data_IF_463556908939
#
_entry.id   IF_463556908939
#
_cell.length_a   1.000
_cell.length_b   1.000
_cell.length_c   1.000
_cell.angle_alpha   90.00
_cell.angle_beta   90.00
_cell.angle_gamma   90.00
#
_symmetry.space_group_name_H-M   'P 1'
#
loop_
_entity.id
_entity.type
_entity.pdbx_description
1 polymer ?
#
# COMPACT_ATOMS: atom_id res chain seq x y z
N UNK A 1 -14.85 12.87 -6.71
CA UNK A 1 -15.62 13.31 -5.73
C UNK A 1 -14.96 13.19 -4.75
N UNK A 2 -13.58 12.18 -4.68
CA UNK A 2 -12.54 11.76 -3.78
C UNK A 2 -11.82 13.15 -3.13
N UNK A 3 -11.45 14.02 -4.14
CA UNK A 3 -10.84 15.41 -4.04
C UNK A 3 -11.53 16.14 -3.58
N UNK A 4 -13.00 16.82 -4.03
CA UNK A 4 -13.60 17.26 -3.31
C UNK A 4 -14.11 17.48 -1.70
N UNK A 5 -13.91 16.48 -1.38
CA UNK A 5 -14.13 15.64 0.22
C UNK A 5 -13.16 16.33 1.34
N UNK A 6 -11.89 15.96 0.73
CA UNK A 6 -10.63 16.69 1.78
C UNK A 6 -10.63 18.39 1.54
N UNK A 7 -10.87 19.14 0.62
CA UNK A 7 -10.97 20.71 0.21
C UNK A 7 -11.83 21.00 1.20
N UNK A 8 -13.06 20.70 0.98
CA UNK A 8 -14.27 20.90 1.65
C UNK A 8 -14.01 20.83 3.34
N UNK A 9 -13.28 19.34 3.53
CA UNK A 9 -12.96 20.15 5.03
C UNK A 9 -11.90 20.58 5.40
N UNK A 10 -10.91 20.64 4.81
CA UNK A 10 -9.75 21.74 5.00
C UNK A 10 -10.18 23.21 5.13
N UNK A 11 -11.26 23.29 4.02
CA UNK A 11 -11.45 24.92 3.69
C UNK A 11 -12.72 25.12 4.90
N UNK A 12 -13.36 24.28 5.07
CA UNK A 12 -14.33 24.36 6.28
C UNK A 12 -14.04 24.17 7.47
N UNK A 13 -12.84 23.74 8.38
CA UNK A 13 -12.48 23.69 9.60
C UNK A 13 -11.26 24.82 9.92
N UNK A 14 -10.48 25.81 8.80
CA UNK A 14 -9.93 26.47 8.58
C UNK A 14 -10.74 28.04 8.33
N UNK A 15 -12.21 28.06 8.13
CA UNK A 15 -12.83 28.99 8.09
C UNK A 15 -13.64 29.49 9.64
N UNK A 16 -14.13 28.06 9.94
CA UNK A 16 -14.22 27.72 11.16
C UNK A 16 -13.50 28.50 12.56
N UNK A 17 -12.10 28.22 11.76
CA UNK A 17 -11.12 29.05 12.90
C UNK A 17 -11.41 30.67 12.78
N UNK A 18 -11.03 30.94 11.40
CA UNK A 18 -11.22 32.31 11.43
C UNK A 18 -12.62 33.34 11.96
N UNK A 19 -13.92 32.90 11.96
CA UNK A 19 -15.05 33.13 12.33
C UNK A 19 -14.79 33.27 13.70
N UNK A 20 -14.15 32.58 14.00
CA UNK A 20 -14.04 31.83 15.67
C UNK A 20 -15.00 31.23 16.42
N UNK A 21 -15.62 30.33 15.72
CA UNK A 21 -16.43 29.10 15.99
C UNK A 21 -15.53 27.95 16.26
N UNK A 22 -14.67 28.03 15.97
CA UNK A 22 -13.24 26.87 16.44
C UNK A 22 -12.64 27.64 17.62
N UNK A 23 -12.87 27.48 18.97
CA UNK A 23 -12.34 28.67 19.95
C UNK A 23 -10.68 27.72 20.32
N UNK A 24 -9.70 29.19 20.35
CA UNK A 24 -8.28 29.03 20.27
C UNK A 24 -7.64 27.95 20.70
N UNK A 25 -8.26 27.23 21.99
CA UNK A 25 -8.14 26.08 22.47
C UNK A 25 -7.84 24.50 22.08
N UNK A 26 -9.07 24.86 20.89
CA UNK A 26 -8.83 23.34 19.96
C UNK A 26 -8.29 23.57 18.48
N UNK A 27 -7.30 24.90 18.32
CA UNK A 27 -7.06 24.66 17.17
C UNK A 27 -6.13 23.31 16.86
N UNK A 28 -5.28 22.86 17.98
CA UNK A 28 -4.16 21.94 17.49
C UNK A 28 -4.81 20.73 17.46
N UNK A 29 -6.43 20.57 17.73
CA UNK A 29 -6.83 19.64 17.48
C UNK A 29 -7.33 19.54 16.10
N UNK A 30 -8.16 20.62 15.04
CA UNK A 30 -8.64 20.45 14.00
C UNK A 30 -7.34 20.85 12.66
N UNK A 31 -6.38 21.38 13.20
CA UNK A 31 -5.36 21.66 12.35
C UNK A 31 -4.50 19.98 12.35
N UNK A 32 -4.82 19.24 13.43
CA UNK A 32 -3.99 17.98 12.85
C UNK A 32 -4.92 17.30 11.59
N UNK A 33 -6.43 16.83 11.91
CA UNK A 33 -7.12 17.06 11.12
C UNK A 33 -7.19 17.92 9.85
N UNK A 34 -6.65 18.85 9.61
CA UNK A 34 -6.44 19.59 8.17
C UNK A 34 -5.01 19.07 7.78
N UNK A 35 -4.40 19.08 8.55
CA UNK A 35 -3.14 18.30 7.69
C UNK A 35 -3.20 16.82 7.47
N UNK A 36 -3.81 15.99 7.53
CA UNK A 36 -4.31 14.60 7.71
C UNK A 36 -5.05 14.68 6.12
N UNK A 37 -5.90 15.86 6.24
CA UNK A 37 -6.46 15.26 4.67
C UNK A 37 -5.50 16.67 3.45
N UNK A 38 -5.03 17.29 3.58
CA UNK A 38 -3.72 17.74 3.12
C UNK A 38 -2.74 16.77 2.54
N UNK A 39 -2.16 15.76 4.07
CA UNK A 39 -1.31 14.75 3.14
C UNK A 39 -2.52 13.75 2.04
N UNK A 40 -3.25 13.63 2.43
CA UNK A 40 -4.27 12.62 1.69
C UNK A 40 -4.10 13.07 0.38
N UNK A 41 -4.26 14.56 -0.17
CA UNK A 41 -5.04 15.03 -1.19
C UNK A 41 -3.56 14.55 -1.93
N UNK A 42 -2.22 14.93 -1.33
CA UNK A 42 -0.55 14.85 -2.04
C UNK A 42 -0.86 13.09 -1.97
N UNK A 43 -1.27 12.66 -1.63
CA UNK A 43 -0.90 11.02 -1.87
C UNK A 43 -2.27 10.64 -2.93
N UNK A 44 -2.98 11.54 -3.07
CA UNK A 44 -4.06 11.17 -4.59
C UNK A 44 -3.64 11.75 -5.69
N UNK A 45 -2.73 13.08 -5.45
CA UNK A 45 -1.92 13.87 -6.65
C UNK A 45 -0.72 12.70 -7.17
N UNK A 46 -0.19 12.56 -5.82
CA UNK A 46 0.92 11.67 -6.46
C UNK A 46 0.72 10.23 -6.55
N UNK A 47 -0.56 9.45 -6.69
CA UNK A 47 -0.57 8.17 -7.16
C UNK A 47 -1.21 8.86 -8.32
N UNK A 48 -2.41 9.43 -8.58
CA UNK A 48 -2.97 9.70 -10.59
C UNK A 48 -1.89 10.40 -11.29
N UNK A 49 -0.59 11.19 -10.54
CA UNK A 49 0.42 11.30 -11.64
C UNK A 49 1.27 10.26 -12.30
N UNK A 50 1.38 9.14 -10.95
CA UNK A 50 2.55 7.71 -11.58
C UNK A 50 1.13 6.72 -12.11
N UNK A 51 -0.31 6.85 -12.02
CA UNK A 51 -0.80 6.32 -13.27
C UNK A 51 -1.06 7.15 -14.68
N UNK A 52 -0.95 8.48 -14.24
CA UNK A 52 -1.56 8.93 -15.97
C UNK A 52 -0.57 9.25 -16.42
N UNK A 53 1.08 9.02 -16.31
CA UNK A 53 2.19 8.65 -17.25
C UNK A 53 2.38 7.36 -17.63
N UNK A 54 1.59 6.37 -17.56
CA UNK A 54 1.39 5.04 -17.67
C UNK A 54 1.00 5.20 -19.28
N UNK A 55 -0.38 5.67 -19.42
CA UNK A 55 -1.28 5.24 -20.66
C UNK A 55 -0.80 6.75 -21.57
N UNK A 56 0.24 6.98 -21.46
CA UNK A 56 0.63 7.97 -22.90
C UNK A 56 1.96 7.20 -23.91
N UNK A 57 2.95 6.73 -23.15
CA UNK A 57 4.57 6.32 -23.43
C UNK A 57 4.61 4.45 -22.64
N UNK A 58 3.94 4.20 -21.81
CA UNK A 58 4.22 3.03 -20.99
C UNK A 58 4.50 3.60 -19.93
N UNK A 59 5.65 3.03 -18.57
CA UNK A 59 6.34 3.30 -17.39
C UNK A 59 7.46 2.70 -18.02
N UNK A 60 8.82 4.08 -18.51
CA UNK A 60 9.87 3.77 -18.69
C UNK A 60 10.31 3.46 -17.35
N UNK A 61 10.57 1.57 -17.77
CA UNK A 61 11.14 1.00 -16.14
C UNK A 61 13.09 1.31 -16.02
N UNK A 62 13.37 1.30 -15.17
CA UNK A 62 14.97 1.27 -14.99
C UNK A 62 15.29 0.18 -14.41
N UNK A 63 15.68 -1.08 -15.37
CA UNK A 63 15.96 -2.40 -14.69
C UNK A 63 17.45 -2.10 -14.39
N UNK A 64 17.17 -2.72 -12.94
CA UNK A 64 18.91 -3.20 -12.39
C UNK A 64 18.66 -4.56 -11.95
N UNK A 65 19.88 -5.30 -11.63
CA UNK A 65 19.93 -6.12 -10.51
C UNK A 65 19.63 -5.95 -9.20
N UNK A 66 19.09 -6.55 -8.08
CA UNK A 66 19.33 -6.34 -6.89
C UNK A 66 18.32 -6.97 -6.06
N UNK A 67 19.54 -7.44 -4.55
CA UNK A 67 18.64 -8.62 -3.66
C UNK A 67 17.07 -7.93 -3.05
N UNK A 68 16.08 -8.86 -2.97
CA UNK A 68 15.32 -9.09 -2.32
C UNK A 68 14.68 -8.62 -1.03
N UNK A 69 16.19 -9.21 -0.57
CA UNK A 69 16.19 -9.39 0.90
C UNK A 69 16.67 -7.69 1.38
N UNK A 70 17.01 -7.22 0.15
CA UNK A 70 17.82 -5.85 0.77
C UNK A 70 16.40 -5.08 0.90
N UNK A 71 15.72 -4.87 -0.11
CA UNK A 71 14.45 -4.46 -0.14
C UNK A 71 13.48 -4.32 0.38
N UNK A 72 13.44 -5.98 1.14
CA UNK A 72 12.00 -6.20 2.41
C UNK A 72 12.98 -5.68 3.77
N UNK A 73 13.67 -5.36 3.59
CA UNK A 73 14.65 -5.35 5.24
C UNK A 73 14.02 -3.88 4.89
N UNK A 74 14.55 -3.09 4.08
CA UNK A 74 14.64 -1.33 4.37
C UNK A 74 12.91 -1.14 4.14
N UNK A 75 12.36 -1.80 3.44
CA UNK A 75 10.87 -1.47 3.66
C UNK A 75 10.39 -1.63 4.89
N UNK A 76 10.52 -2.62 5.45
CA UNK A 76 9.61 -2.99 6.94
C UNK A 76 10.21 -2.11 7.87
N UNK A 77 11.80 -1.66 8.28
CA UNK A 77 11.89 -0.95 9.02
C UNK A 77 11.24 0.60 8.86
N UNK A 78 10.72 1.22 7.91
CA UNK A 78 9.97 2.02 7.70
C UNK A 78 8.93 1.93 8.25
N UNK A 79 8.16 0.72 8.60
CA UNK A 79 6.96 0.40 9.15
C UNK A 79 6.69 -0.10 10.52
N UNK A 80 7.97 0.18 11.10
CA UNK A 80 8.35 -0.69 12.61
C UNK A 80 7.36 0.33 13.53
N UNK A 81 7.39 1.92 13.23
CA UNK A 81 6.92 2.45 14.51
C UNK A 81 4.96 2.05 14.35
N UNK A 82 4.98 1.77 13.00
CA UNK A 82 3.09 1.70 12.78
C UNK A 82 2.86 0.45 13.16
N UNK A 83 3.47 -0.77 13.16
CA UNK A 83 3.37 -2.22 13.60
C UNK A 83 3.40 -1.35 15.05
N UNK A 84 4.41 -1.25 16.17
CA UNK A 84 4.78 -1.35 17.37
C UNK A 84 3.10 -0.90 17.60
N UNK A 85 2.97 0.38 17.09
CA UNK A 85 1.79 1.28 17.23
C UNK A 85 0.20 0.53 17.68
N UNK A 86 0.23 -1.19 16.78
CA UNK A 86 -0.85 -1.92 16.77
C UNK A 86 -0.39 -3.13 17.22
N UNK A 87 0.29 -2.58 17.91
CA UNK A 87 1.48 -4.10 18.74
C UNK A 87 0.92 -5.68 17.17
N UNK A 88 1.41 -5.47 16.53
CA UNK A 88 1.81 -6.17 15.20
C UNK A 88 3.17 -6.60 14.65
N UNK A 89 3.00 -8.03 14.89
CA UNK A 89 4.36 -8.79 14.61
C UNK A 89 4.69 -8.95 12.86
N UNK A 90 6.08 -8.66 12.86
CA UNK A 90 6.15 -8.19 11.96
C UNK A 90 7.13 -9.83 11.66
N UNK A 91 6.81 -10.31 10.74
CA UNK A 91 7.61 -11.99 10.25
C UNK A 91 8.59 -12.11 9.14
N UNK A 92 9.75 -12.23 8.73
CA UNK A 92 10.26 -12.64 7.56
C UNK A 92 10.61 -13.93 7.34
N UNK A 93 10.75 -14.62 6.16
CA UNK A 93 10.66 -15.65 5.76
C UNK A 93 12.00 -15.87 4.73
N UNK A 94 13.04 -16.06 4.87
CA UNK A 94 14.02 -16.39 3.84
C UNK A 94 14.38 -17.70 3.69
N UNK A 95 13.77 -18.84 3.44
CA UNK A 95 13.59 -20.29 3.26
C UNK A 95 15.32 -20.86 2.57
N UNK A 96 15.88 -19.46 1.43
CA UNK A 96 17.15 -20.33 1.08
C UNK A 96 17.91 -18.82 0.87
N UNK A 97 18.82 -19.01 0.45
CA UNK A 97 20.00 -17.27 0.28
C UNK A 97 19.73 -17.50 -1.54
N UNK A 98 20.36 -15.60 -1.53
CA UNK A 98 19.88 -14.89 -2.37
C UNK A 98 18.87 -14.93 -3.64
N UNK A 99 18.19 -14.34 -3.26
CA UNK A 99 16.81 -13.97 -4.23
C UNK A 99 17.01 -12.72 -4.96
N UNK A 100 18.19 -12.68 -5.74
CA UNK A 100 18.52 -11.22 -6.68
C UNK A 100 17.39 -11.45 -8.18
N UNK A 101 16.68 -10.30 -8.41
CA UNK A 101 15.50 -10.24 -9.07
C UNK A 101 16.49 -8.82 -10.20
N UNK A 102 16.31 -9.19 -11.30
CA UNK A 102 16.12 -8.20 -12.34
C UNK A 102 14.70 -7.29 -12.72
N UNK A 103 14.88 -6.31 -12.05
CA UNK A 103 13.76 -5.42 -12.13
C UNK A 103 13.63 -3.47 -12.07
N UNK A 104 12.72 -3.10 -11.96
CA UNK A 104 12.84 -1.94 -11.30
C UNK A 104 13.20 -1.36 -10.01
N UNK A 105 13.90 -1.55 -9.29
CA UNK A 105 14.17 -1.42 -7.76
C UNK A 105 13.28 -0.40 -7.09
N UNK A 106 12.87 0.76 -7.55
CA UNK A 106 12.01 1.80 -6.75
C UNK A 106 10.92 1.54 -7.01
N UNK A 107 10.57 0.69 -8.57
CA UNK A 107 8.58 0.25 -8.28
C UNK A 107 8.67 -0.74 -7.58
N UNK A 108 9.66 -1.84 -7.58
CA UNK A 108 9.44 -3.03 -6.72
C UNK A 108 9.00 -2.75 -4.97
N UNK A 109 10.11 -1.64 -4.60
CA UNK A 109 9.71 -0.88 -3.45
C UNK A 109 8.31 -0.35 -3.00
N UNK A 110 7.86 0.59 -4.35
CA UNK A 110 6.51 1.12 -4.38
C UNK A 110 5.68 -0.20 -4.19
N UNK A 111 5.81 -1.72 -4.71
CA UNK A 111 4.99 -2.49 -4.28
C UNK A 111 4.90 -2.71 -3.05
N UNK A 112 5.82 -3.49 -2.58
CA UNK A 112 6.30 -3.79 -1.17
C UNK A 112 5.54 -2.74 -0.29
N UNK A 113 5.49 -1.62 -0.53
CA UNK A 113 5.39 -0.45 0.95
C UNK A 113 3.55 -0.37 0.83
N UNK A 114 2.82 -0.77 -0.36
CA UNK A 114 1.59 -0.69 -0.93
C UNK A 114 0.93 -1.67 -0.06
N UNK A 115 1.74 -2.92 -0.56
CA UNK A 115 0.96 -4.35 0.37
C UNK A 115 1.06 -4.41 1.49
N UNK A 116 2.26 -4.06 2.58
CA UNK A 116 2.48 -3.44 3.68
C UNK A 116 1.62 -2.87 4.55
N UNK A 117 1.66 -1.48 3.50
CA UNK A 117 0.48 -0.89 4.14
C UNK A 117 -1.00 -0.90 4.62
N UNK A 118 -1.20 -1.97 3.30
CA UNK A 118 -2.56 -2.71 3.48
C UNK A 118 -2.51 -3.33 4.37
N UNK A 119 -1.69 -4.45 4.63
CA UNK A 119 -1.83 -5.44 5.53
C UNK A 119 -1.64 -4.70 6.82
N UNK A 120 -0.71 -3.96 7.25
CA UNK A 120 -1.01 -3.09 8.69
C UNK A 120 -2.29 -2.45 8.82
N UNK A 121 -2.77 -1.60 7.81
CA UNK A 121 -3.90 -1.40 8.21
C UNK A 121 -5.43 -1.88 8.01
N UNK A 122 -5.37 -2.88 7.79
CA UNK A 122 -6.38 -4.12 8.02
C UNK A 122 -6.61 -5.25 8.44
N UNK A 123 -5.26 -5.33 9.47
CA UNK A 123 -4.81 -6.24 10.56
C UNK A 123 -5.55 -5.87 11.63
N UNK A 124 -5.72 -6.93 12.51
CA UNK A 124 -5.90 -6.59 13.55
C UNK A 124 -5.06 -6.30 14.82
N UNK A 125 -5.47 -5.28 15.86
CA UNK A 125 -4.65 -4.99 17.02
C UNK A 125 -3.84 -6.48 17.51
N UNK A 126 -3.01 -6.73 17.91
CA UNK A 126 -1.80 -7.87 18.11
C UNK A 126 -1.60 -8.94 17.50
N UNK A 127 -2.00 -8.54 16.15
CA UNK A 127 -1.51 -9.80 14.73
C UNK A 127 -0.60 -9.90 14.42
N UNK A 128 -0.48 -10.51 13.26
CA UNK A 128 1.10 -10.56 12.75
C UNK A 128 0.85 -10.37 11.10
N UNK A 129 1.83 -10.27 10.63
CA UNK A 129 1.95 -10.46 9.31
C UNK A 129 3.39 -10.93 8.64
N UNK A 130 3.21 -11.63 7.44
CA UNK A 130 4.23 -12.75 7.45
C UNK A 130 4.57 -12.33 5.83
N UNK A 131 5.77 -11.84 5.90
CA UNK A 131 6.77 -11.55 4.57
C UNK A 131 7.46 -12.90 4.18
N UNK A 132 7.21 -13.59 3.20
CA UNK A 132 7.81 -14.75 2.39
C UNK A 132 8.17 -14.65 1.36
N UNK A 133 9.51 -15.07 1.10
CA UNK A 133 10.55 -15.07 -0.44
C UNK A 133 10.83 -16.09 -0.58
N UNK A 134 10.90 -16.98 -1.80
CA UNK A 134 10.62 -17.91 -2.37
C UNK A 134 11.43 -17.87 -3.82
N UNK A 135 12.07 -18.62 -4.27
CA UNK A 135 12.64 -19.25 -5.97
C UNK A 135 11.81 -20.25 -6.10
N UNK A 136 11.40 -20.18 -7.25
CA UNK A 136 10.34 -21.16 -8.10
C UNK A 136 11.01 -21.24 -9.25
N UNK A 137 11.98 -22.12 -10.13
CA UNK A 137 12.33 -22.21 -11.51
C UNK A 137 12.72 -20.77 -11.48
N UNK A 138 12.51 -20.07 -12.55
CA UNK A 138 13.31 -18.68 -13.15
C UNK A 138 12.68 -17.40 -12.46
N UNK A 139 11.65 -17.99 -11.03
CA UNK A 139 11.60 -16.53 -10.96
C UNK A 139 11.62 -16.56 -9.11
N UNK A 140 11.26 -15.71 -8.62
CA UNK A 140 11.27 -14.86 -7.22
C UNK A 140 9.82 -14.42 -7.10
N UNK A 141 9.41 -15.35 -5.89
CA UNK A 141 7.86 -14.85 -5.49
C UNK A 141 8.21 -14.31 -4.00
N UNK A 142 7.50 -13.43 -3.48
CA UNK A 142 6.86 -12.81 -2.57
C UNK A 142 5.87 -12.88 -2.19
N UNK A 143 5.02 -13.02 -0.93
CA UNK A 143 4.10 -13.10 -0.17
C UNK A 143 3.90 -12.04 0.95
N UNK A 144 2.89 -11.34 0.70
CA UNK A 144 2.36 -10.73 2.23
C UNK A 144 1.32 -11.09 2.63
N UNK A 145 1.45 -11.55 3.55
CA UNK A 145 0.46 -12.32 4.37
C UNK A 145 -0.49 -11.26 5.51
N UNK A 146 -1.57 -11.46 5.75
CA UNK A 146 -2.51 -10.39 6.82
C UNK A 146 -3.38 -11.25 7.72
N UNK A 147 -3.45 -11.41 8.33
CA UNK A 147 -4.16 -11.95 9.18
C UNK A 147 -5.74 -10.82 9.36
N UNK A 148 -5.65 -10.39 9.00
CA UNK A 148 -7.51 -8.93 9.19
C UNK A 148 -8.40 -9.51 8.41
N UNK A 149 -9.41 -8.19 8.47
CA UNK A 149 -10.78 -8.78 8.02
C UNK A 149 -10.73 -9.59 6.77
N UNK A 150 -10.01 -9.72 5.85
CA UNK A 150 -9.86 -10.49 4.76
C UNK A 150 -10.46 -9.39 3.54
N UNK A 151 -10.96 -9.65 2.26
CA UNK A 151 -11.67 -9.22 1.11
C UNK A 151 -12.84 -10.18 0.90
N UNK A 152 -14.34 -9.58 0.70
CA UNK A 152 -15.04 -10.48 0.44
C UNK A 152 -14.97 -10.93 -1.28
N UNK A 153 -15.77 -11.95 -1.34
CA UNK A 153 -15.35 -12.79 -2.48
C UNK A 153 -15.74 -12.09 -3.78
N UNK A 154 -17.02 -11.05 -3.43
CA UNK A 154 -17.84 -10.51 -4.93
C UNK A 154 -16.66 -9.08 -4.83
N UNK A 155 -15.96 -8.88 -4.13
CA UNK A 155 -14.81 -7.55 -4.20
C UNK A 155 -13.39 -7.99 -4.81
N UNK A 156 -12.99 -9.14 -4.95
CA UNK A 156 -11.51 -9.67 -5.30
C UNK A 156 -11.16 -9.07 -6.22
N UNK A 157 -12.14 -9.09 -7.37
CA UNK A 157 -11.52 -8.72 -8.81
C UNK A 157 -11.74 -7.18 -8.99
N UNK A 158 -12.44 -6.40 -7.75
CA UNK A 158 -12.44 -4.95 -8.02
C UNK A 158 -11.90 -4.30 -7.39
N UNK A 159 -10.98 -5.07 -6.14
CA UNK A 159 -9.72 -4.25 -5.79
C UNK A 159 -9.13 -3.78 -6.50
N UNK A 160 -8.67 -4.24 -7.87
CA UNK A 160 -7.42 -3.55 -8.58
C UNK A 160 -7.90 -2.36 -9.11
N UNK A 161 -9.12 -1.70 -9.09
CA UNK A 161 -9.73 -0.90 -9.35
C UNK A 161 -9.24 0.46 -9.33
N UNK A 162 -9.11 1.64 -9.26
CA UNK A 162 -8.61 3.13 -8.86
C UNK A 162 -9.84 3.71 -8.28
N UNK A 163 -9.74 3.91 -6.85
CA UNK A 163 -10.90 4.34 -5.96
C UNK A 163 -11.72 3.60 -5.09
N UNK A 164 -11.39 2.23 -5.51
CA UNK A 164 -12.25 0.99 -5.32
C UNK A 164 -11.77 1.13 -3.56
N UNK A 165 -13.14 0.82 -3.31
CA UNK A 165 -12.94 0.36 -1.73
C UNK A 165 -13.65 -0.59 -1.28
N UNK A 166 -13.89 -1.58 -0.41
CA UNK A 166 -14.44 -2.31 0.38
C UNK A 166 -15.70 -1.65 1.43
N UNK A 167 -17.04 -1.81 1.29
CA UNK A 167 -18.09 -1.46 2.71
C UNK A 167 -17.33 -1.73 3.93
N UNK A 168 -16.75 -2.96 4.03
CA UNK A 168 -15.87 -3.21 5.47
C UNK A 168 -14.75 -1.99 5.27
N UNK A 169 -13.82 -2.04 4.58
CA UNK A 169 -12.28 -0.97 4.36
C UNK A 169 -12.74 0.43 4.81
N UNK A 170 -14.10 1.29 4.36
CA UNK A 170 -15.15 2.55 4.25
C UNK A 170 -14.96 2.42 5.58
N UNK A 171 -15.07 1.94 6.53
CA UNK A 171 -15.17 2.10 7.56
C UNK A 171 -13.96 1.80 8.64
N UNK A 172 -13.16 1.11 8.23
CA UNK A 172 -11.71 0.97 9.21
C UNK A 172 -10.37 2.23 8.46
N UNK A 173 -10.51 2.54 7.30
CA UNK A 173 -9.43 3.65 6.60
C UNK A 173 -10.47 4.40 5.83
N UNK A 174 -11.17 4.99 6.72
CA UNK A 174 -11.39 6.75 6.10
C UNK A 174 -10.28 7.49 5.55
N UNK A 175 -8.82 6.97 5.51
CA UNK A 175 -7.93 8.08 4.64
C UNK A 175 -7.10 7.24 3.51
N UNK A 176 -7.36 6.33 3.33
CA UNK A 176 -6.95 5.19 1.97
C UNK A 176 -7.63 6.12 0.89
N UNK A 177 -6.57 6.34 -0.44
CA UNK A 177 -6.95 6.96 -1.43
C UNK A 177 -7.55 5.74 -2.63
N UNK A 178 -7.69 4.41 -2.06
CA UNK A 178 -8.09 2.94 -3.01
C UNK A 178 -7.82 3.17 -4.06
N UNK A 179 -6.15 4.34 -4.48
CA UNK A 179 -5.13 3.91 -5.38
C UNK A 179 -4.18 2.48 -5.72
N UNK A 180 -4.09 2.34 -4.11
CA UNK A 180 -2.31 1.46 -3.52
C UNK A 180 -2.20 0.50 -4.76
N UNK A 181 -3.54 -0.52 -5.00
CA UNK A 181 -3.44 -2.00 -5.33
C UNK A 181 -3.79 -1.35 -6.79
N UNK A 182 -4.23 -0.41 -7.21
CA UNK A 182 -4.57 -0.42 -8.54
C UNK A 182 -2.74 -0.03 -9.35
N UNK A 183 -2.28 0.63 -8.31
CA UNK A 183 -0.68 1.13 -8.30
C UNK A 183 0.21 -0.20 -8.58
N UNK A 184 0.00 -0.95 -7.82
CA UNK A 184 0.58 -2.75 -7.38
C UNK A 184 0.51 -3.01 -9.07
N UNK A 185 -0.88 -3.38 -9.48
CA UNK A 185 -1.44 -4.09 -10.96
C UNK A 185 -0.55 -3.29 -11.55
N UNK A 186 -0.20 -2.32 -11.91
CA UNK A 186 0.14 -1.49 -12.68
C UNK A 186 1.55 -1.39 -12.94
N UNK A 187 2.40 -1.87 -12.04
CA UNK A 187 3.78 -1.79 -11.69
C UNK A 187 4.00 -3.29 -12.05
N UNK A 188 3.56 -4.67 -11.98
CA UNK A 188 3.33 -5.66 -11.78
C UNK A 188 2.85 -5.61 -13.64
N UNK A 189 2.36 -5.58 -13.79
CA UNK A 189 1.92 -5.42 -15.22
C UNK A 189 2.97 -4.75 -16.30
N UNK A 190 3.61 -3.49 -16.15
CA UNK A 190 4.73 -2.95 -17.05
C UNK A 190 6.05 -3.43 -16.78
N UNK A 191 6.11 -4.61 -15.59
CA UNK A 191 7.30 -5.84 -15.20
C UNK A 191 7.46 -6.99 -16.16
N UNK A 192 5.85 -6.90 -17.03
CA UNK A 192 5.69 -8.65 -17.17
C UNK A 192 5.53 -9.10 -16.57
N UNK A 193 4.59 -9.51 -15.19
CA UNK A 193 5.24 -10.14 -14.18
C UNK A 193 3.17 -10.36 -13.56
N UNK A 194 3.30 -10.99 -12.63
CA UNK A 194 1.98 -11.57 -12.00
C UNK A 194 1.80 -10.97 -10.68
N UNK A 195 0.50 -10.48 -9.81
CA UNK A 195 0.36 -10.40 -9.23
C UNK A 195 -1.40 -10.80 -8.61
N UNK A 196 -1.31 -11.63 -7.75
CA UNK A 196 -2.08 -12.79 -7.20
C UNK A 196 -2.58 -12.34 -6.10
N UNK A 197 -4.03 -12.67 -5.51
CA UNK A 197 -4.87 -12.23 -3.81
C UNK A 197 -5.18 -13.74 -3.86
N UNK A 198 -5.28 -14.05 -2.47
CA UNK A 198 -5.54 -14.90 -2.03
C UNK A 198 -6.63 -14.59 -0.65
N UNK A 199 -7.62 -14.38 -0.46
CA UNK A 199 -8.25 -13.71 1.10
C UNK A 199 -9.28 -14.79 0.95
N UNK A 200 -10.07 -14.50 2.27
CA UNK A 200 -11.14 -15.17 2.76
C UNK A 200 -11.46 -13.80 4.21
N UNK A 201 -12.77 -13.36 3.51
CA UNK A 201 -13.00 -12.73 4.74
C UNK A 201 -13.25 -13.21 6.14
N UNK A 202 -12.92 -12.20 7.31
CA UNK A 202 -12.51 -12.66 8.53
C UNK A 202 -11.50 -13.56 8.72
N UNK A 203 -10.42 -14.01 7.71
CA UNK A 203 -9.25 -14.63 8.30
C UNK A 203 -7.98 -13.88 7.87
N UNK A 204 -8.43 -13.15 6.75
CA UNK A 204 -6.95 -12.21 6.10
C UNK A 204 -6.71 -12.33 4.86
N UNK A 205 -5.64 -11.83 3.98
CA UNK A 205 -5.17 -11.54 2.67
C UNK A 205 -3.81 -12.27 2.40
N UNK A 206 -3.46 -12.51 1.77
CA UNK A 206 -2.35 -13.00 0.69
C UNK A 206 -1.83 -12.32 -0.47
N UNK A 207 -0.89 -11.44 -0.97
CA UNK A 207 -1.11 -10.77 -1.89
C UNK A 207 0.33 -12.10 -2.34
N UNK A 208 0.64 -12.28 -3.46
CA UNK A 208 2.08 -12.85 -3.86
C UNK A 208 2.01 -12.50 -5.80
N UNK A 209 3.71 -12.06 -5.69
CA UNK A 209 3.92 -11.80 -7.19
C UNK A 209 5.25 -12.46 -7.41
N UNK A 210 5.59 -12.22 -8.57
CA UNK A 210 6.66 -12.96 -8.86
C UNK A 210 7.68 -11.66 -9.62
N UNK A 211 8.86 -11.97 -9.64
CA UNK A 211 9.79 -11.35 -10.24
C UNK A 211 10.73 -12.28 -11.08
N UNK A 212 10.76 -11.47 -12.75
CA UNK A 212 12.51 -12.44 -13.20
C UNK A 212 13.88 -12.43 -12.34
N UNK A 213 14.15 -13.75 -12.09
CA UNK A 213 15.64 -13.94 -11.06
C UNK A 213 16.34 -13.24 -12.15
N UNK A 214 17.40 -12.42 -11.81
CA UNK A 214 19.06 -12.53 -11.59
C UNK A 214 19.50 -13.55 -12.29
N UNK A 215 19.91 -13.61 -13.73
CA UNK A 215 20.78 -14.15 -14.45
C UNK A 215 22.53 -14.44 -13.62
N UNK A 216 22.87 -15.44 -13.35
CA UNK A 216 24.27 -15.64 -12.51
C UNK A 216 24.97 -15.37 -13.42
#
# INVERSE_FOLDING_TARGET
HDFRSPLTSIKGYLEAMMDGTIPPEDYNKYLSIVISEANRLEKLTTGLRSLNNWNSTGPELLYEEFSMENVITSTVETFQGSCEKKHIQLIIQFPTKHYNVYADKGKIEQVLYNLLDNAIKFSNVGSKIILKVYNKGEKVYCSVKDFGMGIPSDSIDKIWQRFYKTDLSRGRDKTGSGIGLAIVKEIMMAHGENIDVISTEGVGTEFVFSLKRAKK
#
